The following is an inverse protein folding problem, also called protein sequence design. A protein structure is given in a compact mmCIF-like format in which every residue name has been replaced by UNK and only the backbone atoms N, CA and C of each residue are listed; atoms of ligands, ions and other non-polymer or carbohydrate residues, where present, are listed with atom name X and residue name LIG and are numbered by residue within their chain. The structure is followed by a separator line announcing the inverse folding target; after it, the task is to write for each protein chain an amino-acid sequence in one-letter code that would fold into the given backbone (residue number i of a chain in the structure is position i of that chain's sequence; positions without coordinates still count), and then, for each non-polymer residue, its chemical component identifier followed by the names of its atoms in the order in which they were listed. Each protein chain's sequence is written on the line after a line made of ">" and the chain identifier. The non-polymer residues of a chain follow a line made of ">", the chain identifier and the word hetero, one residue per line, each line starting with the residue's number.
data_IF_959781405403
#
_entry.id   IF_959781405403
#
_cell.length_a   1.000
_cell.length_b   1.000
_cell.length_c   1.000
_cell.angle_alpha   90.00
_cell.angle_beta   90.00
_cell.angle_gamma   90.00
#
_symmetry.space_group_name_H-M   'P 1'
#
loop_
_entity.id
_entity.type
_entity.pdbx_description
1 polymer ?
#
# COMPACT_ATOMS: atom_id res chain seq x y z
N UNK A 1 19.54 12.89 -27.56
CA UNK A 1 18.62 12.31 -26.85
C UNK A 1 18.75 11.04 -26.45
N UNK A 2 19.03 10.66 -24.94
CA UNK A 2 19.29 9.41 -24.67
C UNK A 2 17.97 7.93 -24.81
N UNK A 3 18.25 7.31 -25.18
CA UNK A 3 17.76 6.11 -25.37
C UNK A 3 17.49 4.97 -24.64
N UNK A 4 16.56 4.02 -23.75
CA UNK A 4 16.46 3.34 -23.29
C UNK A 4 15.69 2.03 -23.48
N UNK A 5 15.43 1.14 -22.49
CA UNK A 5 14.77 0.09 -22.62
C UNK A 5 13.42 0.14 -22.77
N UNK A 6 13.14 0.87 -21.33
CA UNK A 6 11.94 1.65 -20.69
C UNK A 6 12.25 2.81 -20.34
N UNK A 7 11.15 3.30 -20.42
CA UNK A 7 10.66 5.08 -19.66
C UNK A 7 9.72 4.92 -18.53
N UNK A 8 10.16 4.90 -17.12
CA UNK A 8 8.95 4.70 -16.09
C UNK A 8 8.60 6.32 -15.72
N UNK A 9 7.42 7.00 -15.90
CA UNK A 9 7.21 8.12 -15.03
C UNK A 9 6.39 8.18 -14.48
N UNK A 10 6.58 9.08 -13.19
CA UNK A 10 6.28 9.06 -12.11
C UNK A 10 7.15 8.00 -10.63
N UNK A 11 7.95 9.12 -10.02
CA UNK A 11 8.86 8.32 -8.69
C UNK A 11 7.63 7.79 -7.85
N UNK A 12 6.75 7.99 -7.76
CA UNK A 12 6.01 6.99 -6.38
C UNK A 12 6.49 5.79 -6.77
N UNK A 13 5.82 5.37 -5.19
CA UNK A 13 5.67 3.68 -4.88
C UNK A 13 6.05 3.00 -6.32
N UNK A 14 4.93 2.67 -6.64
CA UNK A 14 4.80 2.17 -8.34
C UNK A 14 5.93 2.35 -8.89
N UNK A 15 5.99 3.45 -8.87
CA UNK A 15 7.02 3.81 -10.77
C UNK A 15 8.62 3.46 -9.96
N UNK A 16 8.85 3.28 -8.97
CA UNK A 16 10.17 2.80 -7.84
C UNK A 16 10.11 1.21 -8.16
N UNK A 17 8.86 0.81 -7.91
CA UNK A 17 8.54 -0.96 -7.80
C UNK A 17 9.20 -1.50 -9.09
N UNK A 18 8.48 -0.92 -10.49
CA UNK A 18 8.59 -1.04 -11.95
C UNK A 18 9.98 -0.77 -12.11
N UNK A 19 10.82 0.37 -11.78
CA UNK A 19 12.10 0.34 -12.02
C UNK A 19 13.19 -0.52 -11.46
N UNK A 20 12.49 -0.91 -10.14
CA UNK A 20 13.66 -1.67 -9.92
C UNK A 20 13.15 -3.28 -10.39
N UNK A 21 12.28 -3.77 -10.90
CA UNK A 21 12.05 -5.32 -11.25
C UNK A 21 12.30 -4.82 -12.64
N UNK A 22 12.12 -4.09 -13.38
CA UNK A 22 12.49 -3.98 -14.96
C UNK A 22 14.38 -3.56 -14.96
N UNK A 23 15.30 -3.80 -13.90
CA UNK A 23 16.43 -3.14 -14.35
C UNK A 23 16.98 -4.36 -13.52
N UNK A 24 16.53 -5.08 -12.36
CA UNK A 24 16.81 -6.71 -12.38
C UNK A 24 16.70 -7.03 -13.42
N UNK A 25 16.16 -7.09 -14.63
CA UNK A 25 15.93 -7.91 -15.44
C UNK A 25 16.98 -7.81 -16.53
N UNK A 26 17.73 -6.70 -16.27
CA UNK A 26 18.84 -6.38 -17.34
C UNK A 26 18.42 -5.37 -18.07
N UNK A 27 17.21 -4.65 -17.92
CA UNK A 27 16.34 -3.26 -18.88
C UNK A 27 17.03 -2.06 -18.52
N UNK A 28 17.30 -1.48 -19.91
CA UNK A 28 17.88 0.06 -19.68
C UNK A 28 16.96 0.88 -19.09
N UNK A 29 16.82 1.63 -17.94
CA UNK A 29 15.38 1.99 -17.35
C UNK A 29 15.55 3.82 -17.18
N UNK A 30 15.26 4.56 -17.35
CA UNK A 30 15.11 5.91 -17.10
C UNK A 30 13.60 5.96 -16.36
N UNK A 31 13.74 6.93 -15.05
CA UNK A 31 13.22 6.71 -13.91
C UNK A 31 12.56 8.47 -14.05
N UNK A 32 11.44 9.03 -14.19
CA UNK A 32 10.91 10.61 -14.60
C UNK A 32 10.25 11.33 -13.38
N UNK A 33 10.52 12.12 -12.66
CA UNK A 33 9.73 12.58 -11.83
C UNK A 33 9.52 13.77 -11.77
N UNK A 34 8.47 14.67 -11.88
CA UNK A 34 8.35 16.11 -11.90
C UNK A 34 8.77 16.89 -10.37
N UNK A 35 9.09 16.25 -9.30
CA UNK A 35 8.97 16.86 -8.08
C UNK A 35 11.07 17.08 -8.25
N UNK A 36 11.42 17.49 -6.75
CA UNK A 36 12.95 17.17 -6.98
C UNK A 36 13.59 16.37 -5.84
N UNK A 37 11.91 15.41 -5.69
CA UNK A 37 12.55 14.11 -4.84
C UNK A 37 11.65 13.03 -5.27
N UNK A 38 12.03 11.91 -5.02
CA UNK A 38 11.04 10.74 -5.67
C UNK A 38 10.74 10.63 -3.76
N UNK A 39 9.25 9.55 -4.47
CA UNK A 39 8.63 9.50 -3.00
C UNK A 39 7.54 10.63 -2.49
N UNK A 40 7.82 11.68 -2.67
CA UNK A 40 7.33 12.84 -2.64
C UNK A 40 5.54 13.48 -2.36
N UNK A 41 4.77 12.71 -3.00
CA UNK A 41 3.71 12.63 -3.38
C UNK A 41 2.31 11.80 -1.98
N UNK A 42 1.85 10.89 -3.09
CA UNK A 42 1.04 10.35 -2.30
C UNK A 42 1.50 9.12 -1.64
N UNK A 43 2.87 8.31 -1.62
CA UNK A 43 3.43 7.69 -1.07
C UNK A 43 3.97 8.12 0.15
N UNK A 44 4.33 9.37 0.54
CA UNK A 44 4.87 9.92 1.77
C UNK A 44 3.64 10.27 2.64
N UNK A 45 2.52 10.34 1.78
CA UNK A 45 1.38 10.99 2.91
C UNK A 45 0.37 10.08 3.47
N UNK A 46 0.38 8.85 3.65
CA UNK A 46 0.10 7.84 3.65
C UNK A 46 0.49 7.26 5.54
N UNK A 47 -0.55 6.33 5.91
CA UNK A 47 0.02 5.75 7.58
C UNK A 47 1.28 4.44 7.54
N UNK A 48 1.47 4.11 6.57
CA UNK A 48 2.66 3.28 6.01
C UNK A 48 2.21 1.66 6.84
N UNK A 49 1.03 1.31 6.01
CA UNK A 49 0.51 0.18 7.32
C UNK A 49 0.34 -1.15 6.17
N UNK A 50 0.93 -1.99 6.37
CA UNK A 50 1.22 -3.28 5.62
C UNK A 50 -0.05 -3.87 6.10
N UNK A 51 -1.18 -4.26 5.39
CA UNK A 51 -2.16 -4.70 5.58
C UNK A 51 -1.82 -6.17 5.23
N UNK A 52 -2.48 -7.67 6.27
CA UNK A 52 -2.23 -8.82 5.73
C UNK A 52 -3.66 -9.58 5.42
N UNK A 53 -4.85 -8.65 5.70
CA UNK A 53 -6.00 -8.89 4.73
C UNK A 53 -6.90 -9.12 5.80
N UNK A 54 -6.99 -9.46 7.37
CA UNK A 54 -8.32 -9.32 8.43
C UNK A 54 -9.15 -8.62 7.99
N UNK A 55 -8.94 -6.81 7.76
CA UNK A 55 -10.01 -5.82 7.65
C UNK A 55 -10.58 -6.13 6.47
N UNK A 56 -10.29 -6.51 5.18
CA UNK A 56 -10.54 -6.65 4.06
C UNK A 56 -11.45 -8.39 4.21
N UNK A 57 -11.25 -8.91 5.06
CA UNK A 57 -12.89 -10.30 5.34
C UNK A 57 -14.18 -9.68 5.23
N UNK A 58 -13.82 -8.23 5.15
CA UNK A 58 -16.09 -7.48 5.48
C UNK A 58 -15.76 -7.32 4.38
N UNK A 59 -15.19 -7.28 2.96
CA UNK A 59 -15.23 -6.71 2.01
C UNK A 59 -16.46 -7.66 1.16
N UNK A 60 -17.61 -6.91 0.40
CA UNK A 60 -18.35 -7.55 -0.12
C UNK A 60 -17.67 -8.09 -1.91
N UNK A 61 -16.99 -8.14 -2.08
CA UNK A 61 -16.28 -8.46 -2.77
C UNK A 61 -15.48 -9.85 -3.46
N UNK A 62 -16.59 -10.78 -3.19
CA UNK A 62 -15.89 -12.19 -3.43
C UNK A 62 -14.75 -12.61 -3.01
N UNK A 63 -14.08 -12.04 -2.13
CA UNK A 63 -12.88 -12.30 -1.30
C UNK A 63 -11.91 -11.38 -2.18
N UNK A 64 -12.34 -10.95 -2.99
CA UNK A 64 -11.20 -10.85 -4.19
C UNK A 64 -10.18 -9.70 -3.82
N UNK A 65 -10.20 -8.07 -2.85
CA UNK A 65 -9.43 -8.05 -2.16
C UNK A 65 -8.45 -9.03 -1.50
N UNK A 66 -8.91 -9.67 -0.41
CA UNK A 66 -8.52 -10.58 0.60
C UNK A 66 -7.40 -11.65 -0.65
N UNK A 67 -8.04 -12.11 -1.70
CA UNK A 67 -6.86 -12.80 -2.42
C UNK A 67 -5.77 -11.92 -2.95
N UNK A 68 -6.12 -10.87 -3.04
CA UNK A 68 -4.78 -9.66 -3.52
C UNK A 68 -3.63 -9.86 -2.72
N UNK A 69 -4.09 -9.49 -1.53
CA UNK A 69 -3.52 -9.09 -0.54
C UNK A 69 -2.84 -9.84 0.01
N UNK A 70 -2.93 -11.59 -0.17
CA UNK A 70 -2.94 -12.63 0.32
C UNK A 70 -1.94 -13.22 -0.96
N UNK A 71 -1.51 -12.66 -1.94
CA UNK A 71 -0.75 -12.80 -3.32
C UNK A 71 0.31 -11.96 -3.32
N UNK A 72 0.27 -10.63 -2.69
CA UNK A 72 1.31 -9.62 -2.25
C UNK A 72 2.11 -9.85 -1.38
N UNK A 73 1.66 -11.02 -0.16
CA UNK A 73 2.34 -11.25 0.96
C UNK A 73 3.51 -12.40 -0.11
N UNK A 74 2.80 -13.28 -0.46
CA UNK A 74 3.82 -14.32 -1.03
C UNK A 74 5.15 -13.95 -2.36
N UNK A 75 4.65 -13.06 -2.86
CA UNK A 75 5.01 -12.39 -3.73
C UNK A 75 6.21 -11.46 -3.21
N UNK A 76 6.14 -10.59 -1.91
CA UNK A 76 6.70 -9.88 -1.09
C UNK A 76 8.19 -11.06 -0.70
N UNK A 77 7.76 -12.27 -0.31
CA UNK A 77 8.51 -13.29 0.11
C UNK A 77 9.15 -13.89 -0.82
N UNK A 78 8.88 -14.03 -2.07
CA UNK A 78 9.60 -14.63 -2.89
C UNK A 78 10.46 -13.84 -4.03
N UNK A 79 9.62 -12.32 -4.39
CA UNK A 79 10.93 -11.70 -5.31
C UNK A 79 12.06 -10.70 -3.85
N UNK A 80 11.22 -10.05 -3.27
CA UNK A 80 12.25 -9.03 -2.30
C UNK A 80 13.00 -9.90 -0.95
N UNK A 81 12.38 -11.17 -0.65
CA UNK A 81 12.82 -11.55 0.35
C UNK A 81 15.13 -11.44 0.55
N UNK A 82 15.36 -11.19 -0.59
CA UNK A 82 17.32 -11.01 -0.82
C UNK A 82 17.49 -9.74 -0.82
N UNK A 83 16.32 -8.52 -0.31
CA UNK A 83 16.72 -7.42 -0.14
C UNK A 83 17.71 -7.28 1.29
N UNK A 84 18.85 -6.09 0.76
CA UNK A 84 19.70 -6.01 2.32
C UNK A 84 18.62 -5.65 3.64
N UNK A 85 17.63 -4.92 3.37
CA UNK A 85 17.12 -4.26 4.22
C UNK A 85 15.55 -4.96 4.71
N UNK A 86 15.73 -6.24 3.95
CA UNK A 86 14.01 -6.89 4.17
C UNK A 86 14.24 -7.95 5.11
N UNK A 87 13.33 -7.43 6.33
CA UNK A 87 13.42 -8.12 8.27
C UNK A 87 11.95 -9.40 7.85
N UNK A 88 10.90 -9.19 7.33
CA UNK A 88 10.32 -10.23 7.30
C UNK A 88 10.55 -11.54 6.72
N UNK A 89 10.83 -12.42 7.75
CA UNK A 89 10.80 -14.25 7.51
C UNK A 89 9.41 -15.34 7.42
N UNK A 90 9.21 -15.82 6.98
CA UNK A 90 8.55 -17.17 6.78
C UNK A 90 9.30 -17.47 7.98
N UNK A 91 8.18 -18.56 9.34
CA UNK A 91 8.56 -19.38 10.24
C UNK A 91 7.61 -20.46 10.39
N UNK A 92 7.91 -21.48 10.70
CA UNK A 92 7.43 -22.54 11.10
C UNK A 92 5.44 -22.19 11.64
N UNK A 93 5.52 -21.41 12.19
CA UNK A 93 4.37 -20.32 12.80
C UNK A 93 4.24 -19.63 11.82
N UNK A 94 4.25 -18.87 10.86
CA UNK A 94 3.74 -18.13 10.03
C UNK A 94 4.85 -16.79 9.85
N UNK A 95 5.01 -15.81 9.91
CA UNK A 95 5.40 -14.62 9.16
C UNK A 95 6.34 -14.28 10.73
N UNK A 96 7.24 -13.60 10.96
CA UNK A 96 8.18 -12.99 12.23
C UNK A 96 9.38 -11.92 11.57
N UNK A 97 8.80 -10.54 12.01
CA UNK A 97 9.63 -9.56 11.86
C UNK A 97 11.14 -9.71 12.44
N UNK A 98 12.34 -9.79 11.97
CA UNK A 98 13.58 -9.85 12.63
C UNK A 98 13.31 -8.37 13.50
N UNK A 99 14.16 -8.55 14.59
CA UNK A 99 14.99 -7.55 15.61
C UNK A 99 15.76 -6.83 14.96
N UNK A 100 15.56 -6.28 13.94
CA UNK A 100 16.27 -4.99 13.48
C UNK A 100 15.46 -3.94 13.11
N UNK A 101 15.43 -2.19 14.33
CA UNK A 101 14.66 -1.36 14.08
C UNK A 101 14.87 -0.75 12.59
N UNK A 102 15.88 -1.31 11.68
CA UNK A 102 16.27 -1.06 10.76
C UNK A 102 15.53 -1.32 9.11
N UNK A 103 15.03 -2.02 9.95
CA UNK A 103 13.78 -3.33 8.28
C UNK A 103 13.05 -2.57 7.62
N UNK A 104 12.62 -3.05 6.24
CA UNK A 104 11.24 -2.72 6.07
C UNK A 104 10.13 -2.58 6.47
N UNK A 105 10.24 -3.35 8.07
CA UNK A 105 8.56 -3.69 9.01
C UNK A 105 9.18 -3.27 10.01
N UNK A 106 8.23 -2.71 10.92
CA UNK A 106 8.19 -2.79 12.22
C UNK A 106 7.50 -3.54 13.16
N UNK A 107 8.05 -4.59 14.61
CA UNK A 107 7.39 -5.32 15.22
C UNK A 107 5.79 -4.51 15.70
N UNK A 108 5.57 -3.38 15.38
CA UNK A 108 4.84 -2.63 15.89
C UNK A 108 3.34 -3.09 15.07
N UNK A 109 2.80 -4.44 15.60
CA UNK A 109 1.27 -4.48 15.26
C UNK A 109 0.34 -3.58 15.34
N UNK A 110 -0.79 -3.44 14.44
CA UNK A 110 -1.54 -3.26 14.27
C UNK A 110 -3.41 -3.63 15.23
N UNK A 111 -3.47 -2.79 16.41
CA UNK A 111 -4.91 -3.33 16.76
C UNK A 111 -6.14 -2.57 16.39
N UNK A 112 -7.53 -3.09 15.80
CA UNK A 112 -8.41 -2.56 15.26
C UNK A 112 -9.70 -2.50 16.77
N UNK A 113 -9.95 -1.62 16.95
CA UNK A 113 -10.72 -1.17 17.54
C UNK A 113 -11.95 -0.94 17.51
N UNK A 114 -13.02 -1.85 18.16
CA UNK A 114 -14.51 -1.14 17.99
C UNK A 114 -15.22 -0.63 18.91
N UNK A 115 -15.89 0.05 18.87
CA UNK A 115 -16.86 1.36 19.82
C UNK A 115 -17.73 0.57 20.01
N UNK A 116 -18.25 0.23 21.92
CA UNK A 116 -19.39 -0.07 22.34
C UNK A 116 -20.77 -0.16 21.38
N UNK A 117 -20.64 1.04 21.04
CA UNK A 117 -22.29 1.69 20.33
C UNK A 117 -21.90 0.51 18.91
N UNK A 118 -21.16 0.67 18.25
CA UNK A 118 -20.82 -0.59 16.87
C UNK A 118 -20.28 -2.12 17.27
N UNK A 119 -20.88 -2.60 18.69
CA UNK A 119 -20.80 -4.03 19.03
C UNK A 119 -21.36 -5.09 17.74
N UNK A 120 -22.64 -4.45 16.78
CA UNK A 120 -23.28 -5.22 15.63
C UNK A 120 -22.54 -5.34 14.55
N UNK A 121 -20.87 -4.96 14.65
CA UNK A 121 -20.46 -5.30 13.47
C UNK A 121 -19.54 -6.33 13.60
N UNK A 122 -18.85 -6.31 15.34
CA UNK A 122 -18.19 -7.41 16.06
C UNK A 122 -18.64 -9.12 15.60
N UNK A 123 -19.64 -9.54 15.82
CA UNK A 123 -20.43 -10.52 14.90
C UNK A 123 -20.75 -10.61 13.60
N UNK A 124 -20.99 -10.23 12.64
CA UNK A 124 -20.82 -10.09 11.58
C UNK A 124 -19.14 -10.23 10.84
N UNK A 125 -18.59 -9.71 11.31
CA UNK A 125 -17.20 -9.29 11.14
C UNK A 125 -16.17 -11.14 11.20
N UNK A 126 -16.84 -11.43 12.36
CA UNK A 126 -16.39 -12.75 13.62
C UNK A 126 -16.75 -14.21 12.27
N UNK A 127 -17.92 -13.51 11.83
CA UNK A 127 -18.25 -14.66 10.69
C UNK A 127 -17.77 -14.50 9.41
N UNK A 128 -17.55 -13.47 8.89
CA UNK A 128 -16.56 -13.02 7.87
C UNK A 128 -15.03 -13.97 7.86
N UNK A 129 -14.76 -13.69 8.96
CA UNK A 129 -13.05 -14.26 9.64
C UNK A 129 -13.50 -15.62 8.95
N UNK A 130 -14.23 -16.25 10.28
CA UNK A 130 -15.07 -18.11 10.27
C UNK A 130 -14.78 -18.39 8.27
N UNK A 131 -15.59 -17.47 8.03
CA UNK A 131 -15.95 -18.07 6.90
C UNK A 131 -14.71 -17.94 5.48
N UNK A 132 -13.95 -17.00 6.06
CA UNK A 132 -13.02 -16.71 5.14
C UNK A 132 -11.92 -17.87 5.27
N UNK A 133 -11.17 -18.64 6.70
CA UNK A 133 -10.75 -19.53 7.32
C UNK A 133 -11.80 -20.52 6.29
N UNK A 134 -12.62 -21.23 6.27
CA UNK A 134 -13.14 -22.33 6.06
C UNK A 134 -13.02 -22.36 4.44
N UNK A 135 -12.61 -20.99 3.60
CA UNK A 135 -12.42 -21.16 1.93
C UNK A 135 -10.91 -20.75 1.92
N UNK A 136 -9.84 -20.45 2.77
CA UNK A 136 -8.77 -20.26 2.93
C UNK A 136 -7.92 -21.51 1.31
N UNK A 137 -8.35 -22.98 1.75
CA UNK A 137 -8.06 -23.90 1.21
C UNK A 137 -8.79 -23.95 -0.44
N UNK A 138 -9.46 -23.43 -0.63
CA UNK A 138 -10.31 -23.01 -2.05
C UNK A 138 -9.30 -22.01 -2.74
N UNK A 139 -9.10 -20.98 -1.48
CA UNK A 139 -8.80 -18.98 -2.15
C UNK A 139 -7.42 -19.83 -2.61
N UNK A 140 -6.61 -21.13 -2.16
CA UNK A 140 -5.17 -21.13 -2.52
C UNK A 140 -5.53 -22.24 -3.54
N UNK A 141 -6.47 -22.77 -4.04
CA UNK A 141 -6.31 -23.51 -4.84
C UNK A 141 -6.65 -22.52 -6.05
N UNK A 142 -7.25 -21.54 -6.53
CA UNK A 142 -7.80 -20.58 -7.00
C UNK A 142 -6.12 -20.10 -6.87
N UNK A 143 -5.40 -20.52 -8.11
CA UNK A 143 -3.95 -19.52 -8.12
C UNK A 143 -4.51 -18.41 -9.63
N UNK A 144 -5.48 -17.40 -9.18
CA UNK A 144 -5.94 -16.63 -10.01
C UNK A 144 -4.93 -15.01 -10.61
N UNK A 145 -4.27 -15.48 -9.39
CA UNK A 145 -2.87 -14.48 -10.24
C UNK A 145 -1.85 -15.69 -10.32
N UNK A 146 -1.55 -16.81 -10.68
CA UNK A 146 -0.18 -17.94 -10.61
C UNK A 146 0.41 -17.98 -9.83
N UNK A 147 0.40 -17.56 -8.78
CA UNK A 147 1.09 -17.57 -7.16
C UNK A 147 0.33 -18.89 -6.52
N UNK A 148 1.21 -19.35 -5.85
CA UNK A 148 1.54 -20.23 -4.26
C UNK A 148 1.04 -19.72 -3.20
N UNK A 149 -0.17 -19.24 -2.53
CA UNK A 149 -0.49 -19.32 -1.17
C UNK A 149 0.56 -20.07 0.00
N UNK A 150 1.16 -20.82 0.17
CA UNK A 150 1.14 -21.75 0.90
C UNK A 150 1.96 -21.50 1.86
N UNK A 151 3.20 -19.82 2.22
CA UNK A 151 3.57 -20.13 3.49
C UNK A 151 2.55 -18.91 3.97
N UNK A 152 1.76 -18.53 3.24
CA UNK A 152 0.60 -17.93 4.53
C UNK A 152 -0.34 -18.77 4.64
N UNK A 153 -0.65 -19.65 4.25
CA UNK A 153 -1.46 -20.62 5.18
C UNK A 153 -1.72 -20.74 6.62
N UNK A 154 0.08 -21.06 6.87
CA UNK A 154 -0.22 -21.27 8.32
C UNK A 154 -0.32 -19.72 9.45
N UNK A 155 0.41 -18.56 8.20
CA UNK A 155 -0.54 -17.40 8.88
C UNK A 155 -1.55 -17.07 9.63
N UNK A 156 -2.02 -17.38 7.97
CA UNK A 156 -3.40 -16.81 8.26
C UNK A 156 -4.85 -17.78 9.30
N UNK A 157 -4.40 -19.11 9.06
CA UNK A 157 -4.91 -20.37 10.09
C UNK A 157 -4.56 -19.65 11.37
N UNK A 158 -3.38 -19.80 11.76
CA UNK A 158 -3.11 -19.39 13.40
C UNK A 158 -3.80 -17.97 13.68
N UNK A 159 -3.64 -17.25 12.88
CA UNK A 159 -3.87 -15.90 13.26
C UNK A 159 -5.60 -15.49 13.47
N UNK A 160 -6.35 -16.16 12.64
CA UNK A 160 -7.70 -16.85 12.84
C UNK A 160 -8.36 -17.11 14.21
N UNK A 161 -7.78 -18.25 14.56
CA UNK A 161 -7.61 -19.32 15.65
C UNK A 161 -7.16 -18.50 16.75
N UNK A 162 -6.19 -17.34 16.71
CA UNK A 162 -5.91 -16.31 17.50
C UNK A 162 -7.31 -15.24 17.84
N UNK A 163 -7.57 -15.13 17.20
CA UNK A 163 -8.69 -13.69 17.35
C UNK A 163 -10.29 -14.68 17.76
N UNK A 164 -10.29 -15.94 17.10
CA UNK A 164 -11.35 -16.84 17.88
C UNK A 164 -11.45 -17.10 19.44
N UNK A 165 -10.01 -17.69 19.58
CA UNK A 165 -9.70 -17.69 21.51
C UNK A 165 -9.74 -16.17 22.29
N UNK A 166 -9.52 -14.56 21.32
CA UNK A 166 -9.51 -13.53 22.10
C UNK A 166 -10.94 -13.35 22.00
N UNK A 167 -11.65 -13.87 21.27
CA UNK A 167 -13.34 -13.63 21.59
C UNK A 167 -13.84 -13.25 22.49
N UNK A 168 -13.62 -14.70 23.34
CA UNK A 168 -13.87 -14.78 24.43
C UNK A 168 -13.46 -13.57 25.61
N UNK A 169 -12.39 -13.49 25.46
CA UNK A 169 -11.82 -12.13 26.43
C UNK A 169 -12.63 -10.78 26.06
N UNK A 170 -12.84 -10.92 24.24
CA UNK A 170 -13.67 -9.34 24.09
C UNK A 170 -14.88 -9.48 24.92
N UNK A 171 -16.00 -10.22 24.58
CA UNK A 171 -16.85 -10.39 25.52
C UNK A 171 -17.24 -9.63 26.95
N UNK A 172 -16.19 -10.20 28.10
CA UNK A 172 -16.03 -10.06 29.56
C UNK A 172 -15.51 -8.84 29.47
N UNK A 173 -15.05 -7.29 28.39
CA UNK A 173 -13.82 -6.04 28.95
C UNK A 173 -15.28 -5.33 28.98
N UNK A 174 -15.08 -4.12 30.41
CA UNK A 174 -16.01 -3.79 30.49
C UNK A 174 -15.90 -2.27 30.21
N UNK A 175 -14.71 -1.89 29.07
CA UNK A 175 -14.23 -0.98 28.49
C UNK A 175 -15.21 -0.69 27.41
N UNK A 176 -15.08 1.25 26.88
CA UNK A 176 -15.65 1.52 26.13
C UNK A 176 -15.73 1.37 24.47
N UNK A 177 -14.95 0.33 24.32
CA UNK A 177 -14.18 -0.48 23.36
C UNK A 177 -14.03 -2.01 23.06
N UNK A 178 -14.48 -2.27 22.21
CA UNK A 178 -13.71 -4.09 21.73
C UNK A 178 -12.56 -3.55 20.97
N UNK A 179 -11.24 -4.35 21.72
CA UNK A 179 -9.94 -4.93 20.88
C UNK A 179 -9.54 -5.84 19.83
N UNK A 180 -9.28 -5.76 18.80
CA UNK A 180 -8.94 -6.93 18.25
C UNK A 180 -7.30 -6.82 17.79
N UNK A 181 -6.40 -7.52 18.65
CA UNK A 181 -5.04 -7.28 17.59
C UNK A 181 -4.95 -8.17 16.37
N UNK A 182 -4.39 -7.84 15.55
CA UNK A 182 -4.61 -8.42 13.71
C UNK A 182 -3.12 -8.70 13.49
N UNK A 183 -2.69 -8.93 12.57
CA UNK A 183 -1.34 -9.28 12.21
C UNK A 183 -0.85 -7.96 11.48
N UNK A 184 -1.82 -7.57 11.09
CA UNK A 184 -1.21 -6.19 10.15
C UNK A 184 0.18 -5.51 11.10
N UNK A 185 1.08 -4.79 10.51
CA UNK A 185 2.00 -4.38 11.23
C UNK A 185 2.51 -3.13 9.69
N UNK A 186 3.45 -2.05 10.68
CA UNK A 186 3.97 -0.92 9.89
C UNK A 186 5.00 -1.17 9.36
N UNK A 187 5.01 -0.51 7.62
CA UNK A 187 6.33 -0.57 6.81
C UNK A 187 7.39 0.98 7.69
N UNK A 188 8.48 0.50 7.07
CA UNK A 188 9.43 1.67 7.14
C UNK A 188 9.51 2.37 5.83
N UNK A 189 8.42 2.79 5.62
CA UNK A 189 8.17 3.17 3.61
C UNK A 189 9.67 3.50 3.28
N UNK A 190 10.17 4.78 4.44
CA UNK A 190 11.64 5.13 3.84
C UNK A 190 12.95 4.46 3.37
N UNK A 191 12.70 3.63 4.27
CA UNK A 191 13.78 2.27 4.09
C UNK A 191 13.73 1.52 3.10
N UNK A 192 12.26 1.42 2.97
CA UNK A 192 11.73 0.34 1.87
C UNK A 192 11.86 0.62 0.76
N UNK A 193 11.90 2.00 0.33
CA UNK A 193 11.95 2.61 -0.46
C UNK A 193 13.00 3.31 -1.30
N UNK A 194 14.49 3.58 -0.18
CA UNK A 194 15.48 3.88 -0.56
C UNK A 194 16.35 2.23 -1.10
N UNK A 195 16.39 1.41 -0.55
CA UNK A 195 17.01 0.03 -0.53
C UNK A 195 16.81 -0.22 -2.12
N UNK A 196 14.92 -0.43 -2.00
CA UNK A 196 14.66 -0.28 -3.58
C UNK A 196 15.25 -0.07 -4.97
N UNK A 197 15.47 1.80 -4.47
CA UNK A 197 16.24 2.52 -5.09
C UNK A 197 17.42 2.10 -5.32
N UNK A 198 18.23 1.66 -4.15
CA UNK A 198 19.72 1.46 -4.21
C UNK A 198 20.21 0.20 -5.05
N UNK A 199 19.24 -0.39 -4.50
CA UNK A 199 19.06 -1.67 -5.83
C UNK A 199 19.01 -1.61 -7.41
N UNK A 200 18.17 -1.00 -7.81
CA UNK A 200 18.10 -0.31 -9.06
C UNK A 200 18.92 0.70 -9.51
N UNK A 201 19.56 1.41 -8.95
CA UNK A 201 20.76 2.32 -9.33
C UNK A 201 21.75 1.64 -9.96
N UNK A 202 22.26 -0.04 -8.76
CA UNK A 202 23.08 -0.63 -8.76
C UNK A 202 23.03 -1.56 -10.42
N UNK A 203 21.53 -1.86 -10.95
CA UNK A 203 21.54 -1.96 -11.72
C UNK A 203 21.45 -1.48 -12.56
N UNK A 204 21.64 -0.40 -13.25
CA UNK A 204 21.67 0.93 -14.21
C UNK A 204 20.30 1.95 -14.30
N UNK A 205 19.88 1.54 -13.23
CA UNK A 205 18.54 3.21 -13.35
C UNK A 205 18.76 4.56 -13.14
N UNK A 206 18.58 5.17 -14.40
CA UNK A 206 18.95 6.56 -14.12
C UNK A 206 17.51 7.39 -13.84
N UNK A 207 18.15 8.35 -13.05
CA UNK A 207 17.00 8.69 -12.36
C UNK A 207 16.59 10.54 -13.00
N UNK A 208 15.93 10.93 -12.96
CA UNK A 208 15.34 12.65 -13.65
C UNK A 208 14.50 13.21 -12.94
N UNK A 209 15.20 13.59 -12.05
CA UNK A 209 13.99 14.33 -11.52
C UNK A 209 14.05 15.87 -11.73
N UNK A 210 12.97 16.82 -11.23
CA UNK A 210 12.13 17.59 -12.06
C UNK A 210 11.94 17.84 -13.41
N UNK A 211 11.49 17.19 -14.02
CA UNK A 211 11.16 16.45 -15.36
C UNK A 211 9.45 16.30 -15.19
N UNK A 212 8.82 17.39 -15.91
CA UNK A 212 7.58 16.71 -15.99
C UNK A 212 7.33 16.41 -17.57
N UNK A 213 6.38 15.10 -17.43
CA UNK A 213 6.20 14.55 -18.89
C UNK A 213 5.05 15.96 -19.35
N UNK A 214 5.14 15.90 -20.65
CA UNK A 214 4.21 17.13 -21.52
C UNK A 214 4.10 16.39 -22.45
N UNK A 215 4.10 15.41 -23.12
CA UNK A 215 3.58 14.70 -24.40
C UNK A 215 4.13 13.53 -24.41
N UNK A 216 3.62 12.41 -24.96
CA UNK A 216 4.06 11.24 -25.14
C UNK A 216 4.14 11.49 -27.53
N UNK A 217 4.98 10.71 -27.76
CA UNK A 217 4.89 10.98 -29.13
C UNK A 217 5.35 9.12 -29.50
N UNK A 218 4.77 8.82 -31.03
CA UNK A 218 4.77 7.35 -30.99
C UNK A 218 5.77 8.07 -32.69
N UNK A 219 7.20 7.16 -32.54
CA UNK A 219 7.87 7.42 -33.34
C UNK A 219 8.71 6.19 -34.12
N UNK A 220 8.84 5.56 -34.97
CA UNK A 220 9.29 4.71 -35.77
C UNK A 220 9.51 3.18 -34.60
N UNK A 221 8.41 2.86 -34.56
CA UNK A 221 8.61 1.61 -33.09
C UNK A 221 9.03 1.97 -31.92
N UNK A 222 9.48 3.66 -31.86
CA UNK A 222 9.69 3.89 -30.24
C UNK A 222 8.62 4.99 -29.40
N UNK A 223 8.89 5.22 -28.53
CA UNK A 223 8.12 5.93 -27.74
C UNK A 223 9.24 7.12 -27.26
N UNK A 224 8.47 8.52 -27.48
CA UNK A 224 9.43 10.14 -27.31
C UNK A 224 8.49 10.22 -26.10
N UNK A 225 9.08 10.44 -25.01
CA UNK A 225 8.43 11.16 -23.90
C UNK A 225 9.34 12.80 -24.08
N UNK A 226 8.92 13.72 -24.34
CA UNK A 226 8.47 15.47 -24.24
C UNK A 226 8.25 15.43 -22.83
N UNK A 227 8.97 15.90 -22.13
CA UNK A 227 9.37 16.36 -20.77
C UNK A 227 9.77 18.10 -20.73
N UNK A 228 9.84 18.91 -19.32
CA UNK A 228 10.07 20.14 -19.25
C UNK A 228 11.59 20.38 -19.41
N UNK A 229 12.44 19.55 -19.17
CA UNK A 229 13.66 19.96 -19.25
C UNK A 229 14.34 19.19 -19.67
N UNK A 230 13.93 17.62 -20.31
CA UNK A 230 15.01 16.64 -21.37
C UNK A 230 13.94 15.59 -21.99
N UNK A 231 14.41 15.76 -22.92
CA UNK A 231 13.78 15.00 -23.97
C UNK A 231 14.03 13.07 -24.18
N UNK A 232 13.62 12.24 -23.68
CA UNK A 232 13.57 10.78 -23.76
C UNK A 232 13.28 9.80 -24.91
N UNK A 233 13.94 8.81 -25.34
CA UNK A 233 13.16 7.74 -26.22
C UNK A 233 13.28 6.65 -25.38
N UNK A 234 12.86 5.37 -25.73
CA UNK A 234 12.26 4.40 -25.40
C UNK A 234 11.63 3.13 -26.43
N UNK A 235 11.84 2.21 -26.12
CA UNK A 235 11.11 0.92 -26.69
C UNK A 235 9.22 0.93 -26.08
N UNK A 236 9.32 0.96 -24.38
CA UNK A 236 8.61 1.31 -24.12
C UNK A 236 8.57 1.69 -23.21
N UNK A 237 7.24 2.30 -22.38
CA UNK A 237 7.15 3.36 -21.42
C UNK A 237 5.78 2.65 -20.26
N UNK A 238 5.99 3.32 -19.15
CA UNK A 238 5.18 2.89 -18.13
C UNK A 238 4.49 4.22 -17.32
N UNK A 239 3.07 4.66 -17.34
CA UNK A 239 2.73 5.77 -16.58
C UNK A 239 2.43 5.65 -15.35
N UNK A 240 3.11 5.80 -14.27
CA UNK A 240 2.61 5.50 -12.50
C UNK A 240 2.10 7.45 -11.83
N UNK A 241 1.41 8.30 -12.35
CA UNK A 241 1.13 9.46 -12.36
C UNK A 241 -0.01 9.52 -11.46
N UNK A 242 -0.07 8.51 -10.76
CA UNK A 242 -1.10 8.73 -9.21
C UNK A 242 -2.46 9.53 -9.65
N UNK A 243 -2.46 10.76 -9.29
CA UNK A 243 -3.76 11.64 -9.27
C UNK A 243 -3.90 12.43 -10.96
N UNK A 244 -3.23 12.57 -12.15
CA UNK A 244 -2.25 12.43 -13.56
C UNK A 244 -2.78 11.92 -14.17
N UNK A 245 -2.83 10.34 -13.74
CA UNK A 245 -2.76 9.63 -14.95
C UNK A 245 -3.18 9.83 -15.94
N UNK A 246 -4.83 10.41 -15.29
CA UNK A 246 -5.99 10.56 -16.55
C UNK A 246 -5.26 11.58 -17.71
N UNK A 247 -4.50 12.14 -17.53
CA UNK A 247 -3.94 12.99 -18.72
C UNK A 247 -3.33 12.08 -20.09
N UNK A 248 -2.77 10.90 -19.79
CA UNK A 248 -1.94 10.35 -20.27
C UNK A 248 -2.91 8.40 -20.14
N UNK A 249 -3.75 8.55 -20.20
CA UNK A 249 -4.34 7.09 -19.92
C UNK A 249 -6.04 7.24 -20.19
N UNK A 250 -6.37 6.20 -20.80
CA UNK A 250 -7.83 6.02 -20.92
C UNK A 250 -8.44 5.95 -19.07
N UNK A 251 -7.56 5.74 -17.92
CA UNK A 251 -7.77 5.21 -17.02
C UNK A 251 -9.04 6.62 -16.52
N UNK A 252 -10.40 6.53 -15.68
CA UNK A 252 -10.54 6.84 -14.52
C UNK A 252 -10.37 7.14 -13.52
N UNK A 253 -10.60 8.11 -12.35
CA UNK A 253 -9.93 7.81 -10.98
C UNK A 253 -10.81 8.26 -10.46
N UNK A 254 -11.40 7.47 -9.11
CA UNK A 254 -11.89 8.25 -7.46
C UNK A 254 -10.47 8.83 -6.91
N UNK A 255 -10.58 10.08 -6.49
CA UNK A 255 -10.13 10.70 -5.40
C UNK A 255 -10.89 10.54 -4.10
N UNK A 256 -10.08 10.40 -3.05
CA UNK A 256 -10.17 10.36 -1.62
C UNK A 256 -8.96 10.85 -0.98
N UNK A 257 -9.56 11.85 0.37
CA UNK A 257 -8.89 12.45 0.95
C UNK A 257 -8.77 12.28 2.64
N UNK A 258 -7.50 12.44 3.23
CA UNK A 258 -7.64 12.02 4.20
C UNK A 258 -6.89 12.61 5.36
N UNK A 259 -7.43 13.00 6.56
CA UNK A 259 -6.52 13.82 7.74
C UNK A 259 -5.33 13.40 8.18
N UNK A 260 -4.64 13.71 8.21
CA UNK A 260 -3.19 13.08 8.94
C UNK A 260 -1.97 14.17 9.81
N UNK A 261 -1.50 14.27 10.32
CA UNK A 261 -0.56 14.95 11.08
C UNK A 261 0.29 14.00 12.18
N UNK A 262 1.37 14.48 11.40
CA UNK A 262 2.53 14.00 11.98
C UNK A 262 2.68 14.04 13.85
N UNK A 263 2.93 13.47 14.71
CA UNK A 263 2.86 14.01 15.90
C UNK A 263 4.03 13.74 16.87
N UNK A 264 4.69 14.29 18.37
CA UNK A 264 5.58 13.92 19.16
C UNK A 264 4.91 13.54 20.89
N UNK A 265 5.40 13.43 21.17
CA UNK A 265 5.30 13.40 22.69
C UNK A 265 4.00 12.14 22.95
N UNK A 266 3.83 11.08 22.22
CA UNK A 266 2.88 10.09 22.18
C UNK A 266 3.62 9.23 23.59
N UNK A 267 2.95 8.91 24.42
CA UNK A 267 3.02 7.81 25.54
C UNK A 267 3.70 6.62 25.19
N UNK A 268 4.62 6.01 26.14
CA UNK A 268 5.42 4.79 25.10
C UNK A 268 4.74 3.53 25.07
N UNK A 269 3.44 3.66 26.03
CA UNK A 269 2.55 2.30 26.21
C UNK A 269 1.38 2.60 25.19
N UNK A 270 1.42 3.59 24.21
CA UNK A 270 0.42 3.96 23.51
C UNK A 270 1.20 2.84 21.63
N UNK A 271 0.23 1.93 21.53
CA UNK A 271 0.30 0.76 20.83
C UNK A 271 -0.67 1.46 19.10
N UNK A 272 -0.31 1.19 18.22
CA UNK A 272 -0.70 1.46 17.22
C UNK A 272 -2.18 1.01 16.97
N UNK A 273 -3.03 1.76 16.51
CA UNK A 273 -4.83 1.75 16.73
C UNK A 273 -5.17 1.92 15.22
N UNK A 274 -6.53 1.32 14.50
CA UNK A 274 -7.51 1.78 13.90
C UNK A 274 -8.81 1.99 14.49
N UNK A 275 -9.00 2.75 15.01
CA UNK A 275 -10.98 2.68 15.27
C UNK A 275 -12.06 2.66 14.04
N UNK A 276 -12.68 1.32 14.09
CA UNK A 276 -13.63 0.59 12.86
C UNK A 276 -15.36 1.35 13.52
N UNK A 277 -15.31 2.45 13.07
CA UNK A 277 -16.83 3.19 13.50
C UNK A 277 -17.29 3.45 12.10
N UNK A 278 -17.41 2.36 10.89
CA UNK A 278 -17.52 2.63 9.53
C UNK A 278 -18.56 3.31 9.13
N UNK A 279 -19.51 3.14 10.52
CA UNK A 279 -21.12 4.33 9.53
C UNK A 279 -21.20 5.53 10.14
N UNK A 280 -20.02 5.92 11.01
CA UNK A 280 -20.40 7.33 11.63
C UNK A 280 -18.62 7.98 11.35
N UNK A 281 -18.74 9.08 10.71
CA UNK A 281 -17.53 9.80 10.17
C UNK A 281 -16.21 10.45 11.37
N UNK A 282 -16.62 9.48 12.33
CA UNK A 282 -15.64 9.34 13.24
C UNK A 282 -14.69 8.63 14.12
N UNK A 283 -13.83 8.31 13.31
CA UNK A 283 -13.14 7.31 12.99
C UNK A 283 -11.48 7.92 13.55
N UNK A 284 -10.78 7.75 14.36
CA UNK A 284 -9.67 7.59 14.59
C UNK A 284 -8.60 6.75 14.42
N UNK A 285 -7.19 7.24 14.00
CA UNK A 285 -6.03 6.12 14.11
C UNK A 285 -4.71 6.69 14.19
N UNK A 286 -4.24 5.97 14.88
CA UNK A 286 -2.46 6.13 15.10
C UNK A 286 -1.54 5.17 14.24
N UNK A 287 -0.62 5.12 13.94
CA UNK A 287 0.39 4.34 13.63
C UNK A 287 1.47 5.07 14.56
N UNK A 288 2.17 4.10 15.75
CA UNK A 288 3.41 4.79 16.49
C UNK A 288 4.92 4.49 15.63
N UNK A 289 6.01 5.37 16.03
CA UNK A 289 7.00 5.05 15.13
C UNK A 289 8.23 5.29 16.40
N UNK A 290 8.87 4.55 16.57
CA UNK A 290 9.82 4.71 17.76
C UNK A 290 8.77 4.90 19.27
N UNK A 291 9.79 5.51 19.84
CA UNK A 291 9.42 5.54 21.62
C UNK A 291 8.53 7.09 21.60
N UNK A 292 8.34 7.83 20.91
CA UNK A 292 7.70 9.15 21.17
C UNK A 292 6.27 9.81 19.98
N UNK A 293 7.34 9.20 18.58
CA UNK A 293 6.39 9.89 17.27
C UNK A 293 5.39 8.89 16.70
N UNK A 294 4.28 9.17 15.96
CA UNK A 294 3.81 8.50 15.56
C UNK A 294 2.82 9.53 14.04
N UNK A 295 2.07 8.80 13.70
CA UNK A 295 1.30 9.32 12.43
C UNK A 295 -0.07 9.12 13.29
N UNK A 296 -0.96 10.19 13.60
CA UNK A 296 -2.36 10.77 14.00
C UNK A 296 -3.45 10.84 12.75
N UNK A 297 -4.14 10.27 11.98
CA UNK A 297 -5.11 10.32 11.31
C UNK A 297 -6.79 10.07 11.69
N UNK A 298 -7.15 9.32 10.55
CA UNK A 298 -9.08 9.56 9.81
C UNK A 298 -9.30 8.64 9.05
N UNK A 299 -10.83 8.87 8.61
CA UNK A 299 -11.02 8.17 7.50
C UNK A 299 -10.92 8.71 6.13
N UNK A 300 -10.74 8.09 5.40
CA UNK A 300 -10.81 9.20 3.93
C UNK A 300 -12.34 9.58 3.87
N UNK A 301 -12.29 10.84 3.34
CA UNK A 301 -13.49 11.16 2.67
C UNK A 301 -13.65 11.72 1.27
N UNK A 302 -14.61 11.68 0.86
CA UNK A 302 -14.97 12.53 -0.76
C UNK A 302 -14.19 13.25 -1.14
N UNK A 303 -14.70 14.73 -0.02
CA UNK A 303 -14.28 15.98 -0.46
C UNK A 303 -13.08 16.47 0.46
N UNK A 304 -12.32 17.01 -0.01
CA UNK A 304 -11.01 17.99 0.24
C UNK A 304 -11.72 19.07 1.61
N UNK A 305 -12.57 19.78 1.43
CA UNK A 305 -13.39 20.81 2.34
C UNK A 305 -13.71 20.01 3.66
N UNK A 306 -14.32 18.80 3.73
CA UNK A 306 -14.66 17.94 4.52
C UNK A 306 -13.74 17.58 5.93
N UNK A 307 -12.50 17.01 4.66
CA UNK A 307 -11.57 16.96 5.47
C UNK A 307 -11.04 17.79 6.69
N UNK A 308 -10.98 18.94 5.99
CA UNK A 308 -10.16 19.90 7.06
C UNK A 308 -11.03 20.25 8.33
N UNK A 309 -12.64 20.35 8.14
CA UNK A 309 -13.55 20.42 9.02
C UNK A 309 -13.04 19.13 10.05
N UNK A 310 -12.86 18.19 10.18
CA UNK A 310 -12.11 16.84 10.31
C UNK A 310 -11.22 16.95 11.55
N UNK A 311 -9.92 17.81 11.08
CA UNK A 311 -8.65 17.92 11.95
C UNK A 311 -8.87 18.10 13.01
N UNK A 312 -9.86 19.38 13.34
CA UNK A 312 -10.12 19.33 14.53
C UNK A 312 -10.28 18.46 15.81
N UNK A 313 -11.33 17.60 15.47
CA UNK A 313 -11.97 16.60 15.98
C UNK A 313 -11.09 15.52 16.41
N UNK A 314 -10.27 15.24 14.96
CA UNK A 314 -9.14 13.74 15.08
C UNK A 314 -8.28 14.08 16.26
N UNK A 315 -7.54 15.72 16.29
CA UNK A 315 -6.63 15.89 17.41
C UNK A 315 -7.39 16.19 18.45
N UNK A 316 -8.53 16.29 18.55
CA UNK A 316 -9.09 16.76 20.00
C UNK A 316 -9.17 15.01 20.43
N UNK A 317 -9.92 14.33 19.92
CA UNK A 317 -9.94 13.00 20.30
C UNK A 317 -8.61 11.82 20.75
N UNK A 318 -7.36 12.62 20.02
CA UNK A 318 -5.62 11.95 20.45
C UNK A 318 -5.78 13.08 21.44
N UNK A 319 -5.86 13.89 21.95
CA UNK A 319 -5.28 14.60 23.00
C UNK A 319 -5.75 13.78 24.13
N UNK A 320 -7.33 13.77 24.42
CA UNK A 320 -8.21 13.08 25.50
C UNK A 320 -7.21 11.82 25.72
N UNK A 321 -6.67 11.00 24.41
CA UNK A 321 -5.93 9.46 24.73
C UNK A 321 -4.35 9.42 25.14
N UNK A 322 -3.57 10.85 24.51
CA UNK A 322 -2.23 11.70 24.88
C UNK A 322 -2.85 13.22 25.38
N UNK A 323 -2.78 13.17 26.71
CA UNK A 323 -2.45 15.39 26.63
C UNK A 323 -1.78 15.87 26.16
N UNK A 324 -0.46 14.84 26.35
CA UNK A 324 1.12 15.73 25.71
C UNK A 324 1.31 15.78 24.17
N UNK A 325 0.37 15.12 23.68
CA UNK A 325 0.82 15.03 22.17
C UNK A 325 1.13 16.34 21.53
N UNK A 326 1.61 16.76 20.88
CA UNK A 326 2.45 17.72 19.76
C UNK A 326 2.13 17.78 18.92
N UNK A 327 1.53 18.55 17.97
CA UNK A 327 1.30 18.05 15.97
C UNK A 327 2.41 19.10 15.80
N UNK A 328 3.46 18.52 15.05
CA UNK A 328 4.59 18.95 13.93
C UNK A 328 4.54 19.41 12.48
N UNK A 329 3.16 18.55 12.22
CA UNK A 329 3.03 18.66 10.57
C UNK A 329 1.42 17.93 10.40
N UNK A 330 0.47 19.02 9.97
CA UNK A 330 -0.68 18.58 9.42
C UNK A 330 -0.87 18.29 7.89
N UNK A 331 -1.57 17.69 7.07
CA UNK A 331 -1.51 17.33 5.72
C UNK A 331 -2.73 16.82 5.65
N UNK A 332 -3.39 16.87 3.80
CA UNK A 332 -4.28 15.96 4.07
C UNK A 332 -3.82 14.96 2.37
N UNK A 333 -3.55 13.69 2.95
CA UNK A 333 -3.22 12.25 1.98
C UNK A 333 -3.69 12.17 1.18
N UNK A 334 -4.13 12.54 -0.50
CA UNK A 334 -4.85 11.98 -1.73
C UNK A 334 -4.65 10.20 -1.67
N UNK A 335 -5.95 9.68 -2.02
CA UNK A 335 -5.91 8.31 -3.23
C UNK A 335 -6.62 8.03 -3.80
N UNK A 336 -5.79 7.65 -4.75
CA UNK A 336 -6.07 7.96 -5.96
C UNK A 336 -6.67 6.24 -6.22
N UNK A 337 -7.65 5.88 -6.67
CA UNK A 337 -8.64 4.38 -6.91
C UNK A 337 -9.14 4.35 -8.17
N UNK A 338 -9.40 3.27 -8.92
CA UNK A 338 -9.63 3.21 -10.31
C UNK A 338 -11.56 3.60 -9.84
N UNK A 339 -12.14 4.26 -10.70
CA UNK A 339 -12.94 4.16 -10.90
C UNK A 339 -13.96 3.02 -11.47
N UNK A 340 -15.05 2.55 -10.53
CA UNK A 340 -15.79 1.17 -10.83
C UNK A 340 -17.42 1.68 -11.02
N UNK A 341 -18.54 1.74 -11.85
CA UNK A 341 -19.43 1.95 -11.65
C UNK A 341 -20.37 1.70 -10.41
N UNK A 342 -20.00 0.33 -9.93
CA UNK A 342 -20.74 -0.38 -9.24
C UNK A 342 -20.30 -0.99 -7.62
N UNK A 343 -18.79 -0.70 -7.80
CA UNK A 343 -18.39 0.05 -6.41
C UNK A 343 -18.03 1.16 -5.58
N UNK A 344 -18.25 1.21 -4.54
CA UNK A 344 -17.86 2.54 -3.48
C UNK A 344 -16.54 2.92 -3.80
N UNK A 345 -15.45 1.49 -3.38
CA UNK A 345 -14.25 1.71 -3.76
C UNK A 345 -13.42 0.71 -4.06
N UNK A 346 -12.23 0.76 -4.98
CA UNK A 346 -11.78 0.02 -5.87
C UNK A 346 -9.72 -0.09 -5.22
N UNK A 347 -9.84 -1.28 -4.50
CA UNK A 347 -8.31 -1.30 -3.75
C UNK A 347 -7.58 -2.32 -4.17
N UNK A 348 -7.84 -2.79 -6.08
CA UNK A 348 -6.70 -3.28 -6.67
C UNK A 348 -5.89 -2.61 -7.19
N UNK A 349 -4.84 -3.35 -7.62
CA UNK A 349 -4.00 -2.61 -8.50
C UNK A 349 -4.05 -2.66 -10.05
N UNK A 350 -4.29 -1.74 -10.84
CA UNK A 350 -4.09 -2.02 -12.02
C UNK A 350 -3.53 -1.85 -13.33
N UNK A 351 -3.06 -3.15 -14.18
CA UNK A 351 -2.31 -2.51 -15.52
C UNK A 351 -3.24 -2.56 -16.66
N UNK A 352 -2.91 -1.60 -17.40
CA UNK A 352 -3.63 -1.53 -18.62
C UNK A 352 -2.14 -1.15 -19.67
N UNK A 353 -2.74 -1.26 -20.71
CA UNK A 353 -1.90 -1.39 -22.11
C UNK A 353 -3.01 -0.01 -22.89
N UNK A 354 -2.20 0.94 -22.85
CA UNK A 354 -2.59 2.24 -23.75
C UNK A 354 -3.22 1.82 -25.21
N UNK A 355 -4.57 2.50 -25.12
CA UNK A 355 -5.24 2.40 -26.62
C UNK A 355 -4.87 3.24 -27.67
N UNK A 356 -4.12 4.19 -26.87
CA UNK A 356 -3.92 5.58 -28.17
C UNK A 356 -2.17 5.56 -28.29
N UNK A 357 -1.10 4.95 -27.51
CA UNK A 357 0.13 4.89 -27.82
C UNK A 357 0.27 2.88 -27.76
N UNK A 358 1.20 2.78 -28.82
CA UNK A 358 1.71 0.95 -28.72
C UNK A 358 3.33 1.54 -27.60
N UNK A 359 2.78 0.43 -27.04
CA UNK A 359 3.89 -0.17 -26.01
C UNK A 359 3.94 0.54 -24.62
N UNK A 360 2.74 1.38 -24.45
CA UNK A 360 2.40 2.58 -23.63
C UNK A 360 1.76 1.77 -22.17
N UNK A 361 2.08 2.09 -20.82
CA UNK A 361 1.10 1.48 -20.19
C UNK A 361 0.84 2.38 -18.83
N UNK A 362 -0.54 1.97 -18.56
CA UNK A 362 -0.91 2.65 -17.38
C UNK A 362 -1.16 1.86 -16.19
N UNK A 363 -0.14 2.40 -14.88
CA UNK A 363 -0.48 1.31 -13.94
C UNK A 363 -1.06 2.78 -12.81
N UNK A 364 -1.71 1.42 -11.70
CA UNK A 364 -2.16 1.83 -10.66
C UNK A 364 -1.79 1.28 -9.14
N UNK A 365 -1.18 1.06 -8.10
CA UNK A 365 -1.21 0.39 -7.39
C UNK A 365 -1.70 -0.22 -6.13
N UNK A 366 -2.85 0.61 -6.43
CA UNK A 366 -4.10 0.68 -5.61
C UNK A 366 -4.17 0.41 -3.99
N UNK A 367 -3.50 0.04 -3.27
CA UNK A 367 -3.33 -0.41 -1.93
C UNK A 367 -1.40 -0.44 -1.89
N UNK A 368 -0.68 0.39 -0.62
CA UNK A 368 0.90 0.14 -0.94
C UNK A 368 1.01 -1.37 -0.42
N UNK A 369 0.17 -2.30 0.39
CA UNK A 369 0.40 -3.87 0.50
C UNK A 369 0.82 -4.30 -1.09
N UNK A 370 -0.26 -3.74 -2.27
CA UNK A 370 -0.45 -4.51 -3.76
C UNK A 370 1.13 -4.18 -4.18
N UNK A 371 1.57 -3.51 -3.93
CA UNK A 371 3.01 -3.56 -4.87
C UNK A 371 3.78 -4.78 -5.17
N UNK A 372 4.16 -4.82 -4.04
CA UNK A 372 4.99 -6.48 -4.57
C UNK A 372 4.53 -7.18 -5.08
N UNK A 373 3.03 -7.32 -5.01
CA UNK A 373 2.71 -8.05 -6.55
C UNK A 373 2.35 -7.39 -7.80
N UNK A 374 2.41 -6.16 -8.05
CA UNK A 374 1.90 -5.50 -9.38
C UNK A 374 2.95 -5.15 -9.93
N UNK A 375 4.46 -5.06 -9.69
CA UNK A 375 5.83 -4.98 -10.39
C UNK A 375 5.86 -6.51 -10.82
N UNK A 376 6.09 -7.35 -9.99
CA UNK A 376 5.90 -8.91 -11.00
C UNK A 376 5.17 -8.83 -11.89
N UNK A 377 3.47 -8.66 -11.55
CA UNK A 377 2.97 -9.48 -12.34
C UNK A 377 2.80 -8.51 -13.96
N UNK A 378 3.29 -6.97 -13.69
CA UNK A 378 3.60 -5.97 -14.68
C UNK A 378 4.44 -6.87 -15.20
N UNK A 379 5.86 -7.27 -14.88
CA UNK A 379 6.47 -7.64 -15.76
C UNK A 379 6.06 -9.29 -16.16
N UNK A 380 5.19 -9.95 -15.77
CA UNK A 380 4.45 -11.37 -16.31
C UNK A 380 4.19 -10.94 -17.51
N UNK A 381 2.89 -10.04 -17.22
CA UNK A 381 1.94 -9.37 -18.11
C UNK A 381 2.51 -9.16 -19.45
N UNK A 382 3.65 -8.21 -19.51
CA UNK A 382 4.25 -7.55 -20.34
C UNK A 382 5.53 -8.87 -21.31
N UNK A 383 6.13 -9.86 -20.55
CA UNK A 383 7.22 -10.50 -21.31
C UNK A 383 7.15 -11.77 -20.53
N UNK A 384 5.42 -12.53 -20.64
CA UNK A 384 5.10 -13.75 -20.57
C UNK A 384 6.29 -15.09 -19.12
N UNK A 385 6.90 -14.49 -18.43
CA UNK A 385 8.04 -14.80 -17.69
C UNK A 385 7.88 -14.54 -16.33
N UNK A 386 7.90 -14.80 -15.69
CA UNK A 386 8.58 -14.80 -13.78
C UNK A 386 9.56 -13.91 -14.25
N UNK A 387 9.75 -12.62 -13.55
CA UNK A 387 11.12 -12.26 -12.97
C UNK A 387 11.87 -13.01 -12.08
N UNK A 388 13.09 -12.39 -12.26
CA UNK A 388 14.21 -13.43 -10.88
C UNK A 388 13.79 -12.94 -9.47
N UNK A 389 13.86 -13.91 -8.97
CA UNK A 389 13.84 -13.91 -7.48
C UNK A 389 14.94 -12.88 -7.00
#
# INVERSE_FOLDING_TARGET
>A
MKTFDWIVVGGGVAGISLSEILTREGHSVALIEKKDKLASATTREFHEWFHTGSLYTLLKDDMKTLKYILGSLDDLLEFYSSFPKMNLRPTDKGLKIADNNKGWFSPNYINFKYRLKNRKLILPWLYAIARSIALIDGIRKHDWLRRRAGILESVTTEYYFSILKNLLKIVASSNKFYKIETTDFTTNSRDLLKDMIATAEKNGLEIFTKNELLEIKNSNNNIIANCSNDNFQAKNMVVCLGDEIEKFSDLKINKSYAPIAVVKNIKADTKSFVELDCFKKNCINIVTKGKSFGLIGGISLSKKVEVQKYFDFMINEHKKLNPGIEILEKYIGVKNEIFQKKENRNYLFHINPSRKYKNVWSVIPGKFTLVFSMAPEFYRIVYKKNPRK
#
